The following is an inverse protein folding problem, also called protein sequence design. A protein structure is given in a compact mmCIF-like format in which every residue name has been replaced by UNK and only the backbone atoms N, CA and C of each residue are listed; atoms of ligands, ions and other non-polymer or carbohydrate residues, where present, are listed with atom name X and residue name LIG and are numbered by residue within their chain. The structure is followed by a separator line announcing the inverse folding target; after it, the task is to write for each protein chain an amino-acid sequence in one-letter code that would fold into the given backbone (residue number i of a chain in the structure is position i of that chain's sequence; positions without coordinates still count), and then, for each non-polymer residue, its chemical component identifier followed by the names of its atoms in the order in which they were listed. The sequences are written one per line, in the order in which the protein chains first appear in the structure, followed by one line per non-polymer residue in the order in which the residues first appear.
data_IF_653715230477
#
_entry.id   IF_653715230477
#
_cell.length_a   1.000
_cell.length_b   1.000
_cell.length_c   1.000
_cell.angle_alpha   90.00
_cell.angle_beta   90.00
_cell.angle_gamma   90.00
#
_symmetry.space_group_name_H-M   'P 1'
#
loop_
_entity.id
_entity.type
_entity.pdbx_description
1 polymer ?
#
# COMPACT_ATOMS: atom_id res chain seq x y z
N UNK A 1 7.69 -19.65 -0.02
CA UNK A 1 8.38 -18.75 1.14
C UNK A 1 7.79 -18.86 2.74
N UNK A 2 6.11 -18.83 2.81
CA UNK A 2 5.37 -18.43 4.18
C UNK A 2 4.89 -19.68 5.15
N UNK A 3 5.27 -20.83 4.16
CA UNK A 3 4.99 -22.00 5.07
C UNK A 3 6.00 -22.33 6.06
N UNK A 4 5.43 -22.45 7.78
CA UNK A 4 6.17 -22.68 8.90
C UNK A 4 6.42 -21.31 9.28
N UNK A 5 6.40 -19.87 8.78
CA UNK A 5 6.85 -18.44 9.19
C UNK A 5 5.95 -18.45 10.10
N UNK A 6 6.42 -17.08 11.29
CA UNK A 6 5.14 -16.24 11.40
C UNK A 6 5.18 -15.27 11.18
N UNK A 7 4.23 -14.59 10.52
CA UNK A 7 3.83 -13.55 9.97
C UNK A 7 3.12 -12.22 10.65
N UNK A 8 3.26 -11.20 10.89
CA UNK A 8 2.56 -10.30 11.25
C UNK A 8 2.38 -8.91 10.00
N UNK A 9 0.78 -8.81 10.53
CA UNK A 9 0.00 -7.62 9.65
C UNK A 9 -0.17 -6.42 10.35
N UNK A 10 0.53 -5.22 10.25
CA UNK A 10 -0.51 -4.40 11.05
C UNK A 10 -1.42 -3.82 10.05
N UNK A 11 -2.35 -3.08 10.69
CA UNK A 11 -3.63 -2.59 9.98
C UNK A 11 -4.51 -3.39 9.31
N UNK A 12 -3.90 -5.01 10.08
CA UNK A 12 -4.47 -6.01 9.22
C UNK A 12 -6.22 -6.40 9.42
N UNK A 13 -7.10 -5.43 9.83
CA UNK A 13 -8.62 -5.55 9.87
C UNK A 13 -8.58 -4.81 8.75
N UNK A 14 -8.00 -3.66 7.89
CA UNK A 14 -7.71 -2.64 6.97
C UNK A 14 -8.53 -3.81 5.85
N UNK A 15 -8.99 -3.18 4.52
CA UNK A 15 -9.70 -3.90 3.65
C UNK A 15 -8.11 -5.40 2.64
N UNK A 16 -6.50 -4.18 2.50
CA UNK A 16 -5.75 -4.97 2.08
C UNK A 16 -5.54 -6.19 3.29
N UNK A 17 -5.37 -5.80 4.96
CA UNK A 17 -5.20 -6.66 5.66
C UNK A 17 -6.16 -7.86 5.71
N UNK A 18 -7.41 -7.97 5.42
CA UNK A 18 -8.52 -8.78 5.52
C UNK A 18 -8.08 -9.54 4.16
N UNK A 19 -7.46 -8.94 3.36
CA UNK A 19 -7.40 -9.85 1.90
C UNK A 19 -5.99 -10.70 1.80
N UNK A 20 -4.93 -9.82 2.39
CA UNK A 20 -3.85 -10.96 2.97
C UNK A 20 -4.25 -11.87 3.70
N UNK A 21 -4.67 -11.59 4.48
CA UNK A 21 -5.80 -13.00 5.46
C UNK A 21 -5.81 -14.06 5.04
N UNK A 22 -6.96 -13.57 3.80
CA UNK A 22 -7.26 -14.91 3.06
C UNK A 22 -6.50 -14.99 1.92
N UNK A 23 -5.86 -14.89 1.53
CA UNK A 23 -4.84 -15.27 0.03
C UNK A 23 -3.55 -16.14 1.08
N UNK A 24 -2.77 -15.57 2.03
CA UNK A 24 -1.98 -15.89 3.25
C UNK A 24 -2.81 -17.64 3.23
N UNK A 25 -3.70 -17.86 4.11
CA UNK A 25 -4.45 -18.97 4.69
C UNK A 25 -4.82 -20.06 3.13
N UNK A 26 -5.46 -19.42 2.64
CA UNK A 26 -6.04 -20.41 1.09
C UNK A 26 -4.38 -20.68 -0.02
N UNK A 27 -3.43 -19.97 0.32
CA UNK A 27 -1.90 -20.50 -0.64
C UNK A 27 -0.96 -21.03 0.09
N UNK A 28 -0.81 -20.67 1.74
CA UNK A 28 0.05 -20.85 2.85
C UNK A 28 -0.23 -21.72 3.97
N UNK A 29 0.94 -22.33 4.73
CA UNK A 29 0.42 -22.65 5.99
C UNK A 29 1.48 -22.06 6.64
N UNK A 30 1.32 -20.97 7.31
CA UNK A 30 2.08 -20.23 7.97
C UNK A 30 2.16 -20.57 9.89
N UNK A 31 3.07 -20.93 10.48
CA UNK A 31 3.25 -21.29 11.77
C UNK A 31 2.52 -20.43 12.23
N UNK A 32 2.10 -19.31 12.33
CA UNK A 32 1.51 -17.77 13.32
C UNK A 32 1.37 -16.71 12.15
N UNK A 33 -0.06 -16.62 11.67
CA UNK A 33 -0.81 -15.41 11.16
C UNK A 33 -1.11 -14.21 12.31
N UNK A 34 -0.45 -13.13 12.53
CA UNK A 34 -0.71 -12.33 13.32
C UNK A 34 -1.40 -11.19 13.32
N UNK A 35 -2.64 -10.92 13.14
CA UNK A 35 -3.47 -9.71 13.24
C UNK A 35 -3.28 -8.76 14.17
N UNK A 36 -2.82 -7.53 13.71
CA UNK A 36 -2.57 -6.22 14.46
C UNK A 36 -2.82 -4.74 14.25
N UNK A 37 -4.47 -4.78 15.33
CA UNK A 37 -5.00 -3.63 14.80
C UNK A 37 -5.43 -3.09 16.07
N UNK A 38 -6.00 -1.64 15.76
CA UNK A 38 -6.55 -1.02 16.95
C UNK A 38 -7.78 -0.98 17.45
N UNK A 39 -8.82 -1.42 16.35
CA UNK A 39 -10.33 -1.36 16.15
C UNK A 39 -10.46 -3.28 16.66
N UNK A 40 -10.77 -3.23 17.98
CA UNK A 40 -11.46 -4.53 18.68
C UNK A 40 -13.01 -4.84 17.77
N UNK A 41 -14.11 -3.88 17.57
CA UNK A 41 -14.89 -4.47 17.07
C UNK A 41 -14.80 -5.40 15.53
N UNK A 42 -14.01 -4.61 14.89
CA UNK A 42 -13.25 -4.92 13.38
C UNK A 42 -12.18 -6.50 13.49
N UNK A 43 -11.34 -6.89 14.63
CA UNK A 43 -10.86 -8.06 15.28
C UNK A 43 -11.83 -9.20 15.13
N UNK A 44 -13.08 -8.61 15.92
CA UNK A 44 -14.20 -9.58 16.11
C UNK A 44 -15.03 -10.26 15.44
N UNK A 45 -15.59 -9.12 14.08
CA UNK A 45 -15.95 -9.51 13.22
C UNK A 45 -14.97 -10.64 12.33
N UNK A 46 -13.76 -10.03 12.22
CA UNK A 46 -12.48 -11.00 11.44
C UNK A 46 -12.48 -11.84 12.00
N UNK A 47 -12.40 -12.28 13.20
CA UNK A 47 -12.35 -13.61 14.01
C UNK A 47 -13.52 -14.80 13.62
N UNK A 48 -14.83 -14.26 13.11
CA UNK A 48 -15.98 -14.53 12.88
C UNK A 48 -15.66 -15.34 11.70
N UNK A 49 -15.37 -14.86 10.53
CA UNK A 49 -14.81 -15.06 9.22
C UNK A 49 -13.67 -16.17 9.05
N UNK A 50 -13.04 -16.15 10.03
CA UNK A 50 -11.41 -16.99 10.41
C UNK A 50 -11.40 -17.86 11.41
N UNK A 51 -12.51 -18.84 12.44
CA UNK A 51 -12.65 -19.13 13.55
C UNK A 51 -11.34 -20.20 13.64
N UNK A 52 -10.99 -20.08 14.99
CA UNK A 52 -10.10 -20.94 15.38
C UNK A 52 -10.06 -22.47 15.37
N UNK A 53 -11.11 -22.78 14.67
CA UNK A 53 -11.41 -24.28 14.49
C UNK A 53 -11.02 -24.46 13.61
N UNK A 54 -10.80 -23.67 12.41
CA UNK A 54 -10.81 -23.83 10.75
C UNK A 54 -9.09 -23.67 10.71
N UNK A 55 -9.03 -22.25 11.49
CA UNK A 55 -7.62 -21.30 11.45
C UNK A 55 -6.91 -21.52 12.58
N UNK A 56 -6.36 -22.48 13.75
CA UNK A 56 -5.90 -22.49 14.50
C UNK A 56 -4.56 -21.47 14.72
N UNK A 57 -3.81 -20.76 13.72
CA UNK A 57 -2.71 -20.29 13.35
C UNK A 57 -2.80 -18.53 13.47
N UNK A 58 -4.30 -18.48 13.46
CA UNK A 58 -4.79 -17.02 13.44
C UNK A 58 -4.29 -16.38 14.98
N UNK A 59 -3.75 -15.02 15.04
CA UNK A 59 -4.03 -14.11 16.20
C UNK A 59 -4.33 -13.33 16.31
N UNK A 60 -4.96 -12.89 16.94
CA UNK A 60 -5.67 -11.32 16.73
C UNK A 60 -5.08 -10.26 18.24
N UNK A 61 -4.41 -9.69 17.62
CA UNK A 61 -3.66 -8.72 18.50
C UNK A 61 -4.17 -7.12 18.80
N UNK A 62 -5.06 -6.68 19.69
CA UNK A 62 -5.34 -5.31 19.94
C UNK A 62 -4.08 -4.35 19.91
N UNK A 63 -3.44 -2.98 19.19
CA UNK A 63 -3.02 -2.41 19.98
C UNK A 63 -2.37 -1.16 18.69
N UNK A 64 -1.76 -0.24 18.91
CA UNK A 64 -1.76 0.78 17.96
C UNK A 64 -0.30 0.90 17.64
N UNK A 65 0.18 1.42 16.72
CA UNK A 65 1.30 0.97 16.10
C UNK A 65 2.38 2.19 16.62
N UNK A 66 1.67 3.18 17.24
CA UNK A 66 2.39 4.28 18.24
C UNK A 66 2.97 3.64 19.35
N UNK A 67 2.62 2.71 19.98
CA UNK A 67 2.50 1.74 21.00
C UNK A 67 3.84 0.87 20.83
N UNK A 68 4.89 1.42 21.10
CA UNK A 68 6.42 0.40 21.17
C UNK A 68 6.13 -0.81 21.42
N UNK A 69 5.87 -0.58 23.20
CA UNK A 69 5.51 -1.89 24.01
C UNK A 69 5.12 -2.27 23.52
N UNK A 70 3.72 -2.74 22.88
CA UNK A 70 2.43 -3.58 22.83
C UNK A 70 3.52 -4.19 21.32
N UNK A 71 3.60 -3.18 20.35
CA UNK A 71 4.60 -3.95 19.56
C UNK A 71 5.41 -4.84 19.76
N UNK A 72 6.83 -4.49 20.66
CA UNK A 72 7.96 -5.26 21.03
C UNK A 72 7.08 -6.62 21.17
N UNK A 73 5.70 -6.76 22.09
CA UNK A 73 5.19 -8.11 22.40
C UNK A 73 4.69 -8.94 21.37
N UNK A 74 4.26 -7.76 20.30
CA UNK A 74 3.70 -8.60 19.13
C UNK A 74 4.52 -9.06 18.33
N UNK A 75 5.81 -8.45 18.16
CA UNK A 75 6.60 -9.50 16.65
C UNK A 75 7.64 -10.40 17.70
N UNK A 76 7.11 -10.39 18.74
CA UNK A 76 8.16 -11.71 19.84
C UNK A 76 7.60 -13.00 18.60
N UNK A 77 8.97 -13.42 18.10
CA UNK A 77 9.25 -14.59 17.48
C UNK A 77 8.41 -14.37 16.09
N UNK A 78 8.66 -13.03 15.39
CA UNK A 78 7.97 -12.84 14.18
C UNK A 78 8.91 -12.78 13.02
N UNK A 79 8.45 -13.81 11.82
CA UNK A 79 9.77 -13.81 10.72
C UNK A 79 9.68 -12.89 9.93
N UNK A 80 8.43 -12.32 9.57
CA UNK A 80 8.11 -11.26 8.53
C UNK A 80 7.13 -10.31 8.86
N UNK A 81 7.15 -9.03 8.44
CA UNK A 81 6.40 -7.76 8.76
C UNK A 81 5.65 -7.30 7.48
N UNK A 82 4.21 -7.32 7.56
CA UNK A 82 3.44 -6.40 6.57
C UNK A 82 2.77 -5.29 7.17
N UNK A 83 3.79 -4.37 6.85
CA UNK A 83 3.21 -2.70 7.77
C UNK A 83 2.01 -2.07 6.68
N UNK A 84 1.11 -2.09 6.89
CA UNK A 84 0.03 -1.92 6.39
C UNK A 84 -0.90 -0.78 7.14
N UNK A 85 -0.77 -0.44 8.12
CA UNK A 85 -1.53 0.56 9.13
C UNK A 85 -1.01 1.92 8.80
N UNK A 86 -1.76 2.82 8.22
CA UNK A 86 -1.61 4.10 8.37
C UNK A 86 -3.20 5.23 8.38
N UNK A 87 -2.91 5.99 8.47
CA UNK A 87 -4.24 7.34 8.24
C UNK A 87 -3.86 7.73 6.89
N UNK A 88 -5.12 7.48 5.72
CA UNK A 88 -5.14 7.38 4.63
C UNK A 88 -5.88 8.57 3.95
N UNK A 89 -6.62 8.69 4.61
CA UNK A 89 -7.81 10.18 5.03
C UNK A 89 -7.42 11.24 4.59
N UNK A 90 -7.39 12.37 3.76
CA UNK A 90 -6.69 13.60 3.00
C UNK A 90 -7.36 14.53 4.13
N UNK A 91 -8.51 14.84 3.81
CA UNK A 91 -9.24 15.73 4.89
C UNK A 91 -8.86 15.50 6.19
N UNK A 92 -9.13 14.08 6.81
CA UNK A 92 -8.92 14.13 8.08
C UNK A 92 -8.17 14.20 8.48
N UNK A 93 -6.47 13.80 7.70
CA UNK A 93 -5.03 14.31 7.97
C UNK A 93 -5.06 15.66 8.39
N UNK A 94 -5.14 16.50 7.37
CA UNK A 94 -5.03 18.40 7.02
C UNK A 94 -5.72 18.76 8.63
N UNK A 95 -6.96 17.94 8.87
CA UNK A 95 -7.74 18.56 9.85
C UNK A 95 -6.93 17.91 11.34
N UNK A 96 -6.25 16.64 11.39
CA UNK A 96 -5.85 16.12 12.00
C UNK A 96 -4.43 16.09 12.28
N UNK A 97 -3.22 17.28 11.73
CA UNK A 97 -2.14 17.11 11.52
C UNK A 97 -1.00 16.05 11.97
N UNK A 98 -0.88 16.29 13.60
CA UNK A 98 -0.10 15.64 14.28
C UNK A 98 -0.74 14.00 14.39
N UNK A 99 -1.65 13.57 14.52
CA UNK A 99 -2.39 12.64 14.73
C UNK A 99 -1.79 12.24 13.32
N UNK A 100 -1.56 12.34 11.81
CA UNK A 100 -0.83 11.73 10.88
C UNK A 100 0.54 11.59 11.29
N UNK A 101 1.41 12.40 11.55
CA UNK A 101 2.71 11.99 12.06
C UNK A 101 2.78 11.04 12.82
N UNK A 102 2.16 11.07 14.08
CA UNK A 102 1.98 9.62 15.01
C UNK A 102 2.23 8.59 14.48
N UNK A 103 1.00 8.07 14.21
CA UNK A 103 0.81 7.09 13.14
C UNK A 103 1.64 6.83 12.25
N UNK A 104 1.55 7.98 11.41
CA UNK A 104 2.32 7.65 9.93
C UNK A 104 4.01 7.75 9.60
N UNK A 105 4.87 8.53 10.52
CA UNK A 105 5.82 8.43 10.68
C UNK A 105 6.81 7.92 11.96
N UNK A 106 6.13 8.11 13.01
CA UNK A 106 6.74 7.97 14.45
C UNK A 106 5.93 6.26 14.62
N UNK A 107 4.69 6.24 14.34
CA UNK A 107 4.20 4.47 14.23
C UNK A 107 5.54 3.43 13.35
N UNK A 108 6.03 4.27 12.09
CA UNK A 108 6.57 3.57 10.88
C UNK A 108 7.94 3.45 11.61
N UNK A 109 8.56 4.40 12.45
CA UNK A 109 9.86 4.29 13.35
C UNK A 109 10.04 3.50 14.25
N UNK A 110 8.88 3.40 15.22
CA UNK A 110 9.16 2.11 16.04
C UNK A 110 8.59 0.58 15.27
N UNK A 111 7.63 0.25 13.98
CA UNK A 111 7.89 -0.61 13.62
C UNK A 111 9.25 -0.90 13.23
N UNK A 112 10.26 -0.27 12.64
CA UNK A 112 11.85 -0.45 12.13
C UNK A 112 12.09 -0.82 13.62
N UNK A 113 11.98 0.18 14.63
CA UNK A 113 12.83 -0.20 15.92
C UNK A 113 12.62 -1.52 16.50
N UNK A 114 11.38 -1.77 16.77
CA UNK A 114 11.20 -3.65 16.82
C UNK A 114 11.12 -4.67 16.20
N UNK A 115 11.21 -4.38 15.00
CA UNK A 115 11.75 -5.03 13.83
C UNK A 115 13.39 -5.87 14.60
N UNK A 116 13.95 -4.84 14.41
CA UNK A 116 15.51 -4.74 14.74
C UNK A 116 15.38 -5.40 15.68
N UNK A 117 15.32 -5.02 16.78
CA UNK A 117 15.39 -5.35 18.45
C UNK A 117 14.67 -7.09 18.43
N UNK A 118 13.79 -7.24 17.66
CA UNK A 118 12.96 -8.77 17.76
C UNK A 118 13.65 -9.54 16.54
N UNK A 119 14.77 -8.94 15.91
CA UNK A 119 15.09 -10.22 15.04
C UNK A 119 14.03 -10.19 13.51
N UNK A 120 13.52 -9.30 13.40
CA UNK A 120 12.46 -9.85 12.57
C UNK A 120 13.43 -9.92 10.85
N UNK A 121 13.08 -10.91 10.21
CA UNK A 121 13.93 -11.20 9.31
C UNK A 121 13.68 -10.52 7.95
N UNK A 122 12.10 -10.00 7.38
CA UNK A 122 11.87 -9.02 6.14
C UNK A 122 10.81 -8.04 6.92
N UNK A 123 10.82 -6.74 6.62
CA UNK A 123 9.85 -6.15 6.82
C UNK A 123 9.47 -5.54 5.39
N UNK A 124 8.31 -4.99 4.86
CA UNK A 124 7.77 -4.92 3.76
C UNK A 124 6.29 -3.74 4.09
N UNK A 125 6.94 -2.34 3.78
CA UNK A 125 5.60 -1.16 4.17
C UNK A 125 5.06 -0.95 3.14
N UNK A 126 3.45 -1.02 3.00
CA UNK A 126 3.02 0.31 1.84
C UNK A 126 2.78 1.57 2.14
N UNK A 127 3.17 1.59 0.47
CA UNK A 127 3.19 3.25 0.23
C UNK A 127 1.76 3.66 -0.44
N UNK A 128 2.22 4.73 -1.17
CA UNK A 128 0.94 5.26 -1.90
C UNK A 128 1.75 6.15 -3.04
N UNK A 129 0.69 6.15 -4.29
CA UNK A 129 1.18 6.83 -5.00
C UNK A 129 1.09 8.85 -4.68
N UNK A 130 0.38 9.27 -3.64
CA UNK A 130 0.28 10.28 -2.90
C UNK A 130 1.93 10.40 -2.20
N UNK A 131 2.62 9.46 -2.33
CA UNK A 131 3.67 9.95 -1.71
C UNK A 131 4.79 10.27 -2.86
N UNK A 132 4.69 10.36 -3.89
CA UNK A 132 5.28 11.22 -5.12
C UNK A 132 5.13 12.18 -5.35
N UNK A 133 5.90 13.14 -5.15
CA UNK A 133 5.87 14.19 -5.11
C UNK A 133 4.44 15.34 -4.46
N UNK A 134 4.19 14.77 -2.88
CA UNK A 134 3.33 15.27 -2.41
C UNK A 134 3.03 16.76 -2.29
N UNK A 135 1.48 17.05 -2.54
CA UNK A 135 0.76 17.58 -2.07
C UNK A 135 -0.20 17.64 -1.27
N UNK A 136 -0.42 16.92 -0.20
CA UNK A 136 -0.36 16.88 1.18
C UNK A 136 -0.08 16.30 2.10
N UNK A 137 -1.08 15.99 3.58
CA UNK A 137 -0.10 15.82 4.61
C UNK A 137 -0.24 14.42 4.43
N UNK A 138 -0.97 13.67 3.93
CA UNK A 138 -1.02 11.84 3.96
C UNK A 138 0.23 12.01 3.04
N UNK A 139 0.38 12.66 1.87
CA UNK A 139 1.67 11.77 0.94
C UNK A 139 2.52 12.13 1.88
N UNK A 140 2.97 13.68 2.31
CA UNK A 140 3.75 13.91 2.52
C UNK A 140 4.56 12.68 3.87
N UNK A 141 3.52 12.61 4.89
CA UNK A 141 3.73 11.54 5.75
C UNK A 141 4.56 10.14 5.32
N UNK A 142 3.29 9.61 4.06
CA UNK A 142 3.91 8.63 3.92
C UNK A 142 5.42 8.40 3.26
N UNK A 143 5.50 10.15 2.44
CA UNK A 143 7.02 9.81 1.67
C UNK A 143 8.17 10.07 3.34
N UNK A 144 7.56 10.35 4.15
CA UNK A 144 8.97 9.71 5.20
C UNK A 144 8.89 8.93 5.78
N UNK A 145 7.67 8.06 5.87
CA UNK A 145 7.62 6.74 6.40
C UNK A 145 8.31 5.44 5.10
N UNK A 146 8.51 5.98 3.90
CA UNK A 146 9.35 5.63 2.80
C UNK A 146 10.33 5.03 2.98
N UNK A 147 10.83 6.80 3.49
CA UNK A 147 12.63 7.13 3.65
C UNK A 147 12.73 6.51 5.11
N UNK A 148 11.96 6.27 6.26
CA UNK A 148 12.48 5.29 7.07
C UNK A 148 12.69 4.22 6.94
N UNK A 149 11.54 3.43 6.14
CA UNK A 149 11.64 2.05 5.97
C UNK A 149 13.27 1.75 4.92
N UNK A 150 13.26 2.58 3.90
CA UNK A 150 14.90 2.62 2.95
C UNK A 150 15.92 2.32 3.87
N UNK A 151 15.79 3.61 4.59
CA UNK A 151 16.81 4.04 5.01
C UNK A 151 17.38 2.89 6.96
N UNK A 152 16.28 2.22 6.99
CA UNK A 152 15.76 1.59 8.20
C UNK A 152 17.14 0.06 8.17
N UNK A 153 17.66 -0.12 6.85
CA UNK A 153 18.75 -1.01 6.17
C UNK A 153 20.26 -0.78 6.87
N UNK A 154 20.11 0.75 6.85
CA UNK A 154 21.65 1.02 7.38
C UNK A 154 22.01 1.12 9.35
N UNK A 155 20.49 0.85 9.69
CA UNK A 155 20.78 0.23 11.43
C UNK A 155 20.98 -0.66 11.44
N UNK A 156 21.69 -1.72 10.52
CA UNK A 156 21.13 -3.88 10.73
C UNK A 156 22.36 -4.24 10.66
N UNK A 157 23.38 -3.51 9.75
CA UNK A 157 24.41 -4.53 9.39
C UNK A 157 23.86 -5.43 8.18
N UNK A 158 24.90 -6.63 7.38
CA UNK A 158 24.54 -7.14 6.99
C UNK A 158 23.77 -8.65 7.36
N UNK A 159 23.64 -9.47 8.47
CA UNK A 159 22.77 -10.28 8.65
C UNK A 159 21.57 -10.06 9.42
N UNK A 160 21.12 -8.74 9.51
CA UNK A 160 19.74 -8.96 10.09
C UNK A 160 18.42 -8.72 9.15
N UNK A 161 17.25 -7.74 9.82
CA UNK A 161 16.28 -7.30 9.06
C UNK A 161 16.77 -6.87 8.15
N UNK A 162 15.74 -6.97 6.93
CA UNK A 162 15.64 -6.34 5.47
C UNK A 162 14.43 -5.43 5.16
N UNK A 163 14.24 -4.17 4.98
CA UNK A 163 13.30 -3.66 5.13
C UNK A 163 13.21 -2.99 3.12
N UNK A 164 11.93 -3.09 2.90
CA UNK A 164 11.82 -2.30 1.48
C UNK A 164 9.99 -1.67 1.32
N UNK A 165 9.72 -1.51 0.53
CA UNK A 165 8.41 -0.23 0.21
C UNK A 165 8.28 -0.83 -0.85
N UNK A 166 6.05 -0.82 -0.94
CA UNK A 166 5.60 -1.01 -2.24
C UNK A 166 4.81 0.03 -2.31
N UNK A 167 5.18 0.74 -3.45
CA UNK A 167 4.05 1.55 -3.63
C UNK A 167 3.31 1.13 -4.91
N UNK A 168 1.94 1.59 -4.83
CA UNK A 168 0.78 0.87 -5.71
C UNK A 168 -0.10 2.74 -6.02
N UNK A 169 -0.98 2.49 -6.78
CA UNK A 169 -2.30 3.86 -6.99
C UNK A 169 -3.17 3.18 -6.02
N UNK A 170 -4.59 3.35 -6.61
CA UNK A 170 -5.66 3.43 -5.99
C UNK A 170 -6.18 1.80 -6.25
N UNK A 171 -6.91 1.06 -5.21
CA UNK A 171 -7.21 0.15 -4.31
C UNK A 171 -8.49 -0.03 -5.04
N UNK A 172 -9.25 -1.12 -5.85
CA UNK A 172 -10.57 -0.73 -6.19
C UNK A 172 -11.32 -1.44 -5.27
N UNK A 173 -12.71 -0.76 -5.01
CA UNK A 173 -13.41 -1.49 -4.17
C UNK A 173 -12.87 -0.55 -2.41
N UNK A 174 -11.93 -0.44 -2.34
CA UNK A 174 -11.11 -0.15 -1.32
C UNK A 174 -11.92 1.08 -0.21
N UNK A 175 -12.10 0.88 1.26
CA UNK A 175 -13.42 1.28 2.19
C UNK A 175 -12.96 3.00 2.15
N UNK A 176 -14.01 3.53 1.88
CA UNK A 176 -13.91 5.46 1.25
C UNK A 176 -13.15 5.57 0.21
N UNK A 177 -13.35 4.97 -1.07
CA UNK A 177 -13.15 5.30 -2.27
C UNK A 177 -13.86 5.28 -3.16
N UNK A 178 -13.11 5.93 -4.62
CA UNK A 178 -14.47 6.82 -5.49
C UNK A 178 -15.24 5.61 -5.54
N UNK A 179 -14.86 4.36 -5.88
CA UNK A 179 -16.33 3.74 -6.82
C UNK A 179 -17.38 3.12 -5.38
N UNK A 180 -17.10 3.11 -3.96
CA UNK A 180 -17.79 2.65 -3.17
C UNK A 180 -19.07 4.11 -3.17
N UNK A 181 -18.44 5.07 -3.50
CA UNK A 181 -19.07 6.38 -3.44
C UNK A 181 -19.62 7.00 -4.52
N UNK A 182 -19.24 6.53 -5.67
CA UNK A 182 -20.14 6.77 -6.97
C UNK A 182 -21.46 5.79 -6.98
N UNK A 183 -20.95 4.39 -6.64
CA UNK A 183 -21.87 3.08 -6.34
C UNK A 183 -22.97 3.70 -5.47
N UNK A 184 -23.13 4.79 -4.30
CA UNK A 184 -24.12 5.44 -3.51
C UNK A 184 -24.47 6.40 -3.99
N UNK A 185 -23.89 7.53 -4.88
CA UNK A 185 -24.18 8.66 -5.35
C UNK A 185 -25.27 8.18 -6.95
N UNK A 186 -25.04 6.86 -7.59
CA UNK A 186 -25.93 6.79 -8.20
C UNK A 186 -27.56 6.35 -7.94
N UNK A 187 -27.69 6.37 -6.91
CA UNK A 187 -29.11 6.58 -6.35
C UNK A 187 -29.87 7.88 -6.45
N UNK A 188 -29.11 9.07 -6.13
CA UNK A 188 -29.78 10.21 -6.16
C UNK A 188 -29.25 10.51 -8.20
N UNK A 189 -29.22 10.10 -8.95
CA UNK A 189 -29.06 10.31 -10.33
C UNK A 189 -28.44 11.27 -10.56
N UNK A 190 -27.31 11.68 -9.82
CA UNK A 190 -25.83 12.71 -10.01
C UNK A 190 -25.07 12.22 -9.31
N UNK A 191 -23.53 12.54 -10.14
CA UNK A 191 -22.30 11.98 -9.88
C UNK A 191 -21.65 13.25 -9.76
N UNK A 192 -20.61 13.35 -8.11
CA UNK A 192 -20.08 14.61 -8.47
C UNK A 192 -18.59 14.20 -8.62
N UNK A 193 -18.43 15.14 -9.92
CA UNK A 193 -17.04 15.34 -10.95
C UNK A 193 -16.00 16.14 -9.79
N UNK A 194 -14.84 16.01 -9.46
CA UNK A 194 -14.00 16.90 -9.51
C UNK A 194 -13.21 17.98 -10.23
N UNK A 195 -12.77 16.95 -11.44
CA UNK A 195 -12.73 17.52 -12.35
C UNK A 195 -12.60 16.22 -13.91
N UNK A 196 -13.12 16.62 -15.02
CA UNK A 196 -13.13 16.01 -16.06
C UNK A 196 -11.75 14.93 -16.67
N UNK A 197 -10.69 15.88 -16.47
CA UNK A 197 -9.75 15.29 -17.22
C UNK A 197 -8.78 14.51 -15.80
N UNK A 198 -9.37 14.62 -14.84
CA UNK A 198 -8.81 13.27 -13.44
C UNK A 198 -8.43 11.93 -14.22
N UNK A 199 -7.19 11.74 -13.65
CA UNK A 199 -6.45 9.96 -14.14
C UNK A 199 -6.43 9.56 -12.97
N UNK A 200 -6.56 8.36 -12.66
CA UNK A 200 -5.88 7.44 -11.60
C UNK A 200 -5.54 6.31 -11.98
N UNK A 201 -4.63 5.88 -11.28
CA UNK A 201 -4.00 4.21 -11.50
C UNK A 201 -4.98 3.18 -10.50
N UNK A 202 -5.01 1.73 -10.92
CA UNK A 202 -6.29 1.73 -10.98
C UNK A 202 -5.18 -0.52 -10.50
N UNK A 203 -5.96 -0.69 -9.26
CA UNK A 203 -5.33 -2.20 -8.92
C UNK A 203 -6.02 -2.82 -8.01
N UNK A 204 -6.49 -4.07 -8.50
CA UNK A 204 -7.72 -4.77 -7.22
C UNK A 204 -6.73 -5.26 -6.04
N UNK A 205 -7.35 -5.75 -5.48
CA UNK A 205 -6.97 -6.29 -3.82
C UNK A 205 -6.42 -7.26 -4.09
N UNK A 206 -6.78 -7.88 -4.49
CA UNK A 206 -5.90 -9.58 -5.19
C UNK A 206 -4.61 -9.11 -5.60
N UNK A 207 -4.49 -8.57 -7.01
CA UNK A 207 -3.76 -7.94 -7.38
C UNK A 207 -2.36 -7.60 -6.33
N UNK A 208 -2.56 -6.75 -5.95
CA UNK A 208 -1.68 -5.73 -4.59
C UNK A 208 -1.70 -6.66 -3.47
N UNK A 209 -1.98 -7.21 -3.04
CA UNK A 209 -1.57 -8.54 -2.00
C UNK A 209 -0.43 -9.25 -2.94
N UNK A 210 -1.14 -10.37 -3.94
CA UNK A 210 -0.03 -10.68 -4.54
C UNK A 210 0.95 -10.17 -5.16
N UNK A 211 1.06 -8.59 -5.29
CA UNK A 211 2.51 -8.20 -5.21
C UNK A 211 2.74 -7.88 -4.77
N UNK A 212 2.54 -7.41 -3.06
CA UNK A 212 3.21 -7.38 -1.97
C UNK A 212 4.14 -8.83 -1.74
N UNK A 213 3.33 -9.90 -1.38
CA UNK A 213 3.63 -10.94 -1.26
C UNK A 213 5.31 -11.66 -2.01
N UNK A 214 4.83 -11.44 -3.38
CA UNK A 214 5.80 -11.69 -4.19
C UNK A 214 7.21 -10.89 -4.11
N UNK A 215 6.75 -9.79 -3.40
CA UNK A 215 7.87 -8.56 -3.54
C UNK A 215 8.68 -9.16 -2.19
N UNK A 216 8.12 -9.44 -1.02
CA UNK A 216 7.91 -10.12 0.40
C UNK A 216 9.36 -11.03 0.06
N UNK A 217 8.84 -11.82 -0.74
CA UNK A 217 9.63 -13.09 -1.32
C UNK A 217 11.23 -12.79 -1.50
N UNK A 218 11.19 -11.64 -2.62
CA UNK A 218 12.08 -11.23 -3.56
C UNK A 218 13.50 -10.15 -3.05
N UNK A 219 12.61 -9.69 -2.19
CA UNK A 219 13.32 -8.19 -1.44
C UNK A 219 14.69 -8.36 -0.96
N UNK A 220 15.91 -7.91 -1.15
CA UNK A 220 17.15 -7.77 -0.80
C UNK A 220 17.47 -6.28 0.23
N UNK A 221 16.30 -5.63 0.45
CA UNK A 221 16.30 -4.23 1.25
C UNK A 221 16.62 -2.56 0.41
N UNK A 222 16.12 -1.88 0.75
CA UNK A 222 16.14 -0.84 0.07
C UNK A 222 15.28 -0.22 -0.91
N UNK A 223 15.00 -1.53 -1.43
CA UNK A 223 13.66 -1.10 -2.70
C UNK A 223 12.33 -0.74 -2.37
N UNK A 224 12.23 0.30 -3.55
CA UNK A 224 11.08 0.90 -3.34
C UNK A 224 10.32 -0.04 -4.69
N UNK A 225 9.40 -1.00 -4.49
CA UNK A 225 9.05 -1.28 -5.57
C UNK A 225 7.62 -0.76 -6.03
N UNK A 226 7.20 -0.87 -7.41
CA UNK A 226 6.06 -0.13 -7.68
C UNK A 226 5.57 -0.80 -9.23
N UNK A 227 4.35 -1.22 -9.18
CA UNK A 227 3.70 -2.19 -10.13
C UNK A 227 3.02 -1.80 -11.48
N UNK A 228 3.48 -2.26 -12.17
CA UNK A 228 2.85 -1.86 -13.40
C UNK A 228 1.47 -1.46 -13.57
N UNK A 229 0.71 -0.93 -13.62
CA UNK A 229 -1.02 -0.98 -13.85
C UNK A 229 -1.29 0.15 -14.89
N UNK A 230 -2.82 -0.42 -14.96
CA UNK A 230 -3.46 0.58 -15.72
C UNK A 230 -4.13 1.85 -15.21
N UNK A 231 -4.10 2.47 -15.95
CA UNK A 231 -5.24 3.81 -15.41
C UNK A 231 -6.50 4.18 -16.12
N UNK A 232 -7.18 5.03 -15.65
CA UNK A 232 -8.69 5.20 -16.12
C UNK A 232 -8.56 6.48 -15.70
N UNK A 233 -9.41 7.29 -16.89
CA UNK A 233 -10.27 8.64 -16.54
C UNK A 233 -11.54 8.46 -15.78
N UNK A 234 -11.36 9.48 -14.62
CA UNK A 234 -12.61 9.58 -13.70
C UNK A 234 -14.07 9.66 -14.42
N UNK A 235 -14.24 10.11 -15.60
CA UNK A 235 -15.13 10.19 -16.49
C UNK A 235 -15.57 9.18 -16.99
N UNK A 236 -14.63 8.21 -17.66
CA UNK A 236 -15.01 6.78 -18.33
C UNK A 236 -15.51 6.11 -16.99
N UNK A 237 -14.41 6.17 -16.29
CA UNK A 237 -15.43 5.42 -14.81
C UNK A 237 -16.75 5.76 -14.34
N UNK A 238 -17.51 7.01 -14.31
CA UNK A 238 -18.51 7.74 -14.01
C UNK A 238 -19.59 6.81 -15.15
N UNK A 239 -19.37 6.77 -16.69
CA UNK A 239 -20.02 6.16 -17.28
C UNK A 239 -20.15 4.77 -16.93
N UNK A 240 -19.12 4.14 -16.41
CA UNK A 240 -19.37 2.53 -16.06
C UNK A 240 -20.24 2.05 -14.68
N UNK A 241 -19.86 3.16 -14.24
CA UNK A 241 -20.63 2.91 -13.13
C UNK A 241 -22.19 3.13 -13.06
N UNK A 242 -22.00 4.55 -13.45
CA UNK A 242 -23.70 4.87 -13.53
C UNK A 242 -23.90 5.96 -14.91
N UNK A 243 -24.38 5.20 -15.74
CA UNK A 243 -24.09 5.35 -17.24
C UNK A 243 -25.58 6.61 -17.33
N UNK A 244 -26.59 5.83 -16.40
CA UNK A 244 -27.70 6.82 -16.44
C UNK A 244 -27.83 8.15 -16.20
N UNK A 245 -26.61 8.38 -14.99
CA UNK A 245 -27.27 9.86 -14.15
C UNK A 245 -25.90 10.83 -14.88
N UNK A 246 -26.87 12.26 -14.69
CA UNK A 246 -26.02 13.12 -14.79
C UNK A 246 -24.56 13.31 -14.01
N UNK A 247 -23.30 14.06 -14.77
CA UNK A 247 -22.54 14.49 -13.92
C UNK A 247 -22.40 15.90 -13.69
N UNK A 248 -21.90 16.54 -12.44
CA UNK A 248 -22.23 17.42 -11.71
C UNK A 248 -20.13 18.14 -11.14
N UNK A 249 -20.30 18.97 -12.18
CA UNK A 249 -18.80 18.97 -11.84
C UNK A 249 -18.41 19.98 -10.49
N UNK A 250 -17.90 19.66 -9.47
CA UNK A 250 -18.06 20.12 -8.09
C UNK A 250 -16.49 20.56 -7.87
N UNK A 251 -15.80 20.54 -8.85
CA UNK A 251 -14.10 21.03 -8.54
C UNK A 251 -12.88 20.39 -7.71
N UNK A 252 -11.89 20.95 -8.00
CA UNK A 252 -10.73 20.12 -7.39
C UNK A 252 -11.22 20.44 -5.95
N UNK A 253 -10.66 19.24 -5.26
CA UNK A 253 -10.30 19.69 -3.68
C UNK A 253 -9.36 19.45 -3.32
N UNK A 254 -8.94 20.24 -2.12
CA UNK A 254 -7.32 20.69 -1.66
C UNK A 254 -6.61 19.43 -1.30
N UNK A 255 -5.46 19.28 -2.24
CA UNK A 255 -4.94 18.20 -1.40
C UNK A 255 -4.91 17.46 -2.99
N UNK A 256 -5.92 17.64 -4.16
CA UNK A 256 -6.06 16.50 -4.95
C UNK A 256 -5.08 16.31 -6.23
N UNK A 257 -4.20 15.85 -6.80
CA UNK A 257 -3.62 16.04 -8.12
C UNK A 257 -4.75 15.59 -9.55
N UNK A 258 -4.63 16.81 -10.35
CA UNK A 258 -5.29 15.99 -11.89
C UNK A 258 -4.78 14.48 -12.25
N UNK A 259 -3.34 14.13 -12.16
CA UNK A 259 -3.13 12.92 -12.53
C UNK A 259 -2.10 12.55 -11.08
N UNK A 260 -2.09 11.43 -11.22
CA UNK A 260 -1.47 10.94 -9.66
C UNK A 260 -0.12 10.01 -10.68
N UNK A 261 1.25 10.76 -9.80
CA UNK A 261 2.64 10.28 -9.96
C UNK A 261 2.78 9.07 -9.44
N UNK A 262 3.44 7.56 -9.97
CA UNK A 262 4.21 6.43 -8.79
C UNK A 262 5.40 6.96 -8.82
N UNK A 263 5.70 7.35 -10.09
CA UNK A 263 7.55 7.59 -9.66
C UNK A 263 7.92 8.64 -10.97
N UNK A 264 8.39 10.04 -10.08
CA UNK A 264 8.66 11.02 -10.53
C UNK A 264 10.06 11.13 -11.36
N UNK A 265 10.11 12.10 -11.90
CA UNK A 265 11.12 12.47 -13.00
C UNK A 265 12.71 12.16 -12.15
N UNK A 266 12.85 13.05 -10.89
CA UNK A 266 13.94 12.78 -10.23
C UNK A 266 14.40 11.40 -9.51
N UNK A 267 13.32 10.97 -9.94
CA UNK A 267 13.37 9.22 -9.06
C UNK A 267 13.92 8.11 -10.80
N UNK A 268 13.94 9.15 -11.58
CA UNK A 268 14.12 8.48 -12.93
C UNK A 268 15.53 7.57 -13.12
N UNK A 269 16.49 8.57 -12.50
CA UNK A 269 18.03 7.74 -12.49
C UNK A 269 18.67 7.01 -11.94
N UNK A 270 17.53 6.52 -10.82
CA UNK A 270 17.48 5.32 -9.97
C UNK A 270 16.56 4.10 -10.10
N UNK A 271 15.63 4.37 -11.27
CA UNK A 271 15.14 3.27 -11.40
C UNK A 271 15.11 2.51 -12.54
N UNK A 272 14.95 1.06 -12.45
CA UNK A 272 15.28 -0.02 -13.18
C UNK A 272 13.30 -0.68 -13.32
N UNK A 273 13.82 -0.98 -14.82
CA UNK A 273 12.27 -1.18 -15.25
C UNK A 273 12.32 -2.75 -15.33
N UNK A 274 11.14 -3.56 -14.82
CA UNK A 274 11.15 -5.07 -15.27
C UNK A 274 10.03 -5.24 -16.40
N UNK A 275 9.87 -6.26 -16.40
CA UNK A 275 8.48 -7.06 -16.70
C UNK A 275 7.29 -6.83 -16.40
N UNK A 276 6.93 -6.21 -15.05
CA UNK A 276 5.79 -6.20 -14.49
C UNK A 276 5.89 -5.31 -13.40
N UNK A 277 6.93 -4.98 -13.36
CA UNK A 277 7.19 -3.50 -12.17
C UNK A 277 8.28 -2.93 -12.21
N UNK A 278 8.50 -1.46 -11.65
CA UNK A 278 9.77 -0.67 -11.58
C UNK A 278 10.67 -0.87 -9.81
N UNK A 279 11.92 -0.91 -10.21
CA UNK A 279 12.57 -0.66 -8.71
C UNK A 279 13.11 0.68 -8.69
N UNK A 280 12.57 1.66 -7.72
CA UNK A 280 13.39 2.92 -7.12
C UNK A 280 14.63 2.43 -6.43
N UNK A 281 15.68 2.44 -6.59
CA UNK A 281 16.90 1.43 -5.77
C UNK A 281 16.95 3.28 -4.85
N UNK A 282 17.87 3.09 -3.96
CA UNK A 282 17.78 3.81 -2.62
C UNK A 282 18.69 5.01 -3.03
N UNK A 283 18.51 6.04 -2.51
CA UNK A 283 19.63 7.30 -3.05
C UNK A 283 21.34 7.21 -2.35
N UNK A 284 21.13 6.13 -1.64
CA UNK A 284 22.84 6.62 -0.79
C UNK A 284 23.00 4.92 -0.44
N UNK A 285 23.94 3.99 -0.87
CA UNK A 285 24.19 2.85 -0.10
C UNK A 285 24.82 2.62 0.97
N UNK A 286 24.06 3.16 1.59
CA UNK A 286 25.20 3.46 3.73
C UNK A 286 25.01 1.98 4.13
N UNK A 287 24.71 0.75 3.75
CA UNK A 287 24.67 -0.50 3.82
C UNK A 287 25.90 -1.84 3.26
N UNK A 288 26.27 -1.13 1.87
CA UNK A 288 27.24 -1.69 0.85
C UNK A 288 26.93 -2.52 0.14
N UNK A 289 25.21 -2.64 -0.12
CA UNK A 289 24.64 -3.80 -0.46
C UNK A 289 24.60 -2.96 -2.14
N UNK A 290 25.50 -3.35 -2.80
CA UNK A 290 25.36 -2.85 -4.53
C UNK A 290 23.99 -3.65 -5.11
N UNK A 291 23.09 -2.87 -5.64
CA UNK A 291 21.87 -3.03 -6.27
C UNK A 291 22.67 -3.57 -7.80
N UNK A 292 22.16 -4.85 -8.09
CA UNK A 292 22.14 -5.39 -9.62
C UNK A 292 21.14 -4.97 -9.76
N UNK A 293 21.49 -4.81 -11.13
CA UNK A 293 19.96 -4.95 -12.54
C UNK A 293 18.89 -6.06 -12.09
N UNK A 294 20.11 -7.37 -12.30
CA UNK A 294 19.49 -8.68 -12.10
C UNK A 294 18.14 -8.72 -13.71
N UNK A 295 18.61 -8.38 -14.43
CA UNK A 295 17.81 -8.75 -16.08
C UNK A 295 16.51 -7.44 -16.24
N UNK A 296 16.55 -6.48 -15.42
CA UNK A 296 15.63 -5.43 -15.87
C UNK A 296 16.99 -3.96 -16.18
N UNK A 297 16.36 -2.81 -16.85
CA UNK A 297 16.85 -1.90 -17.58
C UNK A 297 16.96 -0.60 -16.86
N UNK A 298 17.70 -0.05 -16.71
CA UNK A 298 17.46 1.53 -16.31
C UNK A 298 16.27 2.31 -17.27
N UNK A 299 15.34 3.08 -16.91
CA UNK A 299 14.86 4.08 -17.48
C UNK A 299 15.12 5.09 -18.26
N UNK A 300 14.44 5.80 -19.08
CA UNK A 300 14.78 7.47 -19.75
C UNK A 300 15.35 7.93 -18.54
N UNK A 301 16.29 9.00 -18.66
CA UNK A 301 16.33 10.04 -17.36
C UNK A 301 15.28 11.03 -17.28
N UNK A 302 14.47 11.81 -18.38
CA UNK A 302 13.08 12.23 -18.26
C UNK A 302 11.65 11.41 -17.94
N UNK A 303 12.37 10.14 -17.84
CA UNK A 303 10.97 8.92 -17.60
C UNK A 303 10.60 9.27 -16.05
N UNK A 304 8.57 9.03 -16.31
CA UNK A 304 7.76 9.76 -15.48
C UNK A 304 6.43 8.24 -15.38
N UNK A 305 6.37 7.96 -14.41
CA UNK A 305 5.15 7.38 -14.71
C UNK A 305 4.11 7.75 -13.55
N UNK A 306 3.06 8.38 -14.95
CA UNK A 306 2.29 9.06 -14.47
C UNK A 306 0.48 8.89 -14.73
N UNK A 307 -0.09 8.68 -14.60
CA UNK A 307 -1.61 8.34 -14.63
C UNK A 307 -2.15 9.09 -16.44
N UNK A 308 -1.71 9.82 -16.27
CA UNK A 308 -2.56 11.30 -17.50
C UNK A 308 -1.62 10.18 -18.69
N UNK A 309 -0.45 9.74 -18.53
CA UNK A 309 0.80 9.75 -19.65
C UNK A 309 0.73 8.28 -19.85
N UNK A 310 0.22 7.21 -18.85
CA UNK A 310 0.64 6.22 -18.79
C UNK A 310 -0.60 5.24 -20.41
N UNK A 311 0.09 4.45 -20.88
CA UNK A 311 0.13 4.25 -21.95
C UNK A 311 -0.76 2.47 -21.81
N UNK A 312 -0.96 2.14 -20.66
CA UNK A 312 -2.16 0.82 -20.42
C UNK A 312 -3.16 1.59 -19.87
N UNK A 313 -3.93 1.75 -20.74
CA UNK A 313 -5.69 1.96 -20.06
C UNK A 313 -6.06 1.37 -20.21
N UNK A 314 -7.49 1.05 -19.00
CA UNK A 314 -8.28 0.05 -18.29
C UNK A 314 -10.12 0.81 -19.56
N UNK A 315 -10.02 -0.12 -20.07
CA UNK A 315 -11.23 -0.26 -21.09
C UNK A 315 -12.49 0.07 -20.38
N UNK A 316 -13.82 0.32 -20.33
CA UNK A 316 -14.93 0.07 -20.12
C UNK A 316 -15.31 -1.08 -19.68
N UNK A 317 -15.11 -2.44 -20.56
CA UNK A 317 -14.85 -3.92 -20.07
C UNK A 317 -14.60 -4.15 -19.04
N UNK A 318 -12.93 -3.70 -18.98
CA UNK A 318 -12.29 -4.00 -18.20
C UNK A 318 -12.85 -3.53 -16.53
N UNK A 319 -12.93 -2.20 -16.59
CA UNK A 319 -13.77 -2.34 -15.51
C UNK A 319 -15.06 -2.24 -14.55
N UNK A 320 -15.93 -2.79 -15.85
CA UNK A 320 -16.76 -3.50 -15.50
C UNK A 320 -16.27 -4.68 -14.76
N UNK A 321 -15.89 -5.29 -15.04
CA UNK A 321 -15.15 -6.73 -14.69
C UNK A 321 -15.07 -6.54 -12.99
N UNK A 322 -14.27 -5.72 -12.82
CA UNK A 322 -13.49 -5.28 -11.84
C UNK A 322 -14.55 -5.03 -10.78
N UNK A 323 -15.50 -4.15 -11.10
CA UNK A 323 -16.48 -3.65 -10.37
C UNK A 323 -17.38 -5.09 -9.70
N UNK A 324 -18.15 -5.68 -10.94
CA UNK A 324 -18.62 -6.52 -10.26
C UNK A 324 -17.80 -8.03 -9.50
N UNK A 325 -16.74 -7.88 -9.59
CA UNK A 325 -15.57 -8.87 -8.44
C UNK A 325 -15.47 -8.34 -7.15
N UNK A 326 -15.54 -6.87 -6.77
CA UNK A 326 -16.03 -5.97 -5.47
C UNK A 326 -16.97 -6.62 -4.45
#
# INVERSE_FOLDING_TARGET
MLNNKSILITGGTGSFGKKCTEIILKKYQPKRLIIFSRDELKQFEMAQQFPDSKYPHIRFFIGDVRDKERLNRAFHNVDYVIHAAALKQVPAAEYNPFEAVKTNILGAQNVINVAIDQGVKKVIALSTDKAANPINLYGATKLCSDKLFITGNSYVGHDHSIFSVVRYGNVAGSRGSVIPFFLRCRQTGVLPITDPRMTRFWITLEQGVNFVLSRLEKMVGGELFVPKIPSMNIMDLAKVIAPECKTDIIGIRPGEKLHEVMIPRDDARRTIEYSDHYVIQPDFDFWGRRFTNNGGNPVPEDFEYNSGTNTWQLSEIEMKEIIQNL
#
